data_IF_449352840427
#
_entry.id   IF_449352840427
#
_cell.length_a   1.000
_cell.length_b   1.000
_cell.length_c   1.000
_cell.angle_alpha   90.00
_cell.angle_beta   90.00
_cell.angle_gamma   90.00
#
_symmetry.space_group_name_H-M   'P 1'
#
loop_
_entity.id
_entity.type
_entity.pdbx_description
1 polymer ?
#
# COMPACT_ATOMS: atom_id res chain seq x y z
N UNK A 1 -4.24 12.97 64.55
CA UNK A 1 -2.86 12.97 63.35
C UNK A 1 -3.42 12.39 62.34
N UNK A 2 -3.12 12.84 61.25
CA UNK A 2 -2.97 12.64 59.94
C UNK A 2 -3.81 11.34 59.27
N UNK A 3 -4.89 12.41 58.36
CA UNK A 3 -5.61 12.12 57.29
C UNK A 3 -4.50 12.29 56.23
N UNK A 4 -4.46 10.66 55.53
CA UNK A 4 -3.46 10.46 54.42
C UNK A 4 -4.16 10.46 52.77
N UNK A 5 -5.00 11.62 52.59
CA UNK A 5 -4.89 11.84 50.94
C UNK A 5 -4.30 10.80 49.82
N UNK A 6 -4.22 9.81 49.89
CA UNK A 6 -3.39 8.87 48.76
C UNK A 6 -3.83 9.10 47.27
N UNK A 7 -3.32 10.19 46.54
CA UNK A 7 -3.93 10.86 44.88
C UNK A 7 -3.26 9.87 44.24
N UNK A 8 -4.10 9.02 44.37
CA UNK A 8 -3.70 8.08 43.15
C UNK A 8 -3.93 8.39 41.55
N UNK A 9 -2.45 9.04 41.10
CA UNK A 9 -2.58 9.48 39.32
C UNK A 9 -2.71 8.11 38.47
N UNK A 10 -4.03 8.76 38.03
CA UNK A 10 -4.19 7.29 36.95
C UNK A 10 -3.15 8.17 35.57
N UNK A 11 -2.30 7.36 35.34
CA UNK A 11 -1.56 7.74 33.65
C UNK A 11 -2.64 7.27 32.97
N UNK A 12 -3.44 8.25 32.53
CA UNK A 12 -3.89 8.32 31.16
C UNK A 12 -2.67 8.00 30.01
N UNK A 13 -2.38 6.71 29.64
CA UNK A 13 -1.57 6.19 28.67
C UNK A 13 -2.39 6.69 27.07
N UNK A 14 -1.85 8.11 26.71
CA UNK A 14 -2.05 8.60 25.87
C UNK A 14 -1.91 7.20 24.74
N UNK A 15 -3.24 6.56 24.23
CA UNK A 15 -2.64 5.23 23.03
C UNK A 15 -2.72 6.43 21.60
N UNK A 16 -1.49 6.86 21.15
CA UNK A 16 -1.44 7.12 19.68
C UNK A 16 -1.89 6.38 19.03
N UNK A 17 -2.44 6.50 18.28
CA UNK A 17 -2.92 5.90 17.02
C UNK A 17 -1.89 5.82 15.77
N UNK A 18 -1.38 4.79 15.64
CA UNK A 18 0.15 5.09 14.70
C UNK A 18 -0.84 4.79 13.14
N UNK A 19 -0.75 5.87 12.43
CA UNK A 19 -0.88 5.42 11.05
C UNK A 19 -0.24 4.58 9.89
N UNK A 20 -1.05 3.07 10.25
CA UNK A 20 -0.22 2.03 9.31
C UNK A 20 -0.28 2.33 7.47
N UNK A 21 0.50 3.44 7.83
CA UNK A 21 0.48 3.79 5.96
C UNK A 21 1.69 2.91 5.49
N UNK A 22 2.44 2.03 6.33
CA UNK A 22 3.31 1.24 5.42
C UNK A 22 3.30 -0.26 6.28
N UNK A 23 3.56 -0.90 5.05
CA UNK A 23 4.11 -2.73 5.44
C UNK A 23 5.00 -3.52 5.30
N UNK A 24 5.62 -4.01 6.27
CA UNK A 24 7.10 -4.49 5.66
C UNK A 24 7.03 -5.82 6.04
N UNK A 25 7.68 -6.74 5.30
CA UNK A 25 7.64 -8.44 4.59
C UNK A 25 8.62 -8.94 4.72
N UNK A 26 9.26 -9.99 4.84
CA UNK A 26 11.11 -10.43 4.70
C UNK A 26 11.39 -9.62 3.25
N UNK A 27 11.10 -9.99 2.06
CA UNK A 27 11.72 -9.19 1.13
C UNK A 27 10.90 -8.09 0.27
N UNK A 28 10.09 -7.25 1.33
CA UNK A 28 9.88 -5.84 0.49
C UNK A 28 9.22 -5.24 1.74
N UNK A 29 8.86 -4.02 1.40
CA UNK A 29 8.44 -2.53 2.10
C UNK A 29 7.48 -2.32 1.28
N UNK A 30 6.05 -1.71 1.91
CA UNK A 30 5.59 -0.88 1.04
C UNK A 30 4.79 -0.10 1.81
N UNK A 31 4.82 1.06 1.02
CA UNK A 31 3.99 2.41 1.84
C UNK A 31 3.88 2.98 0.47
N UNK A 32 2.41 3.89 1.42
CA UNK A 32 1.58 4.75 0.98
C UNK A 32 1.99 6.20 0.71
N UNK A 33 2.05 6.78 -0.60
CA UNK A 33 2.36 7.85 -0.69
C UNK A 33 0.76 8.48 -1.58
N UNK A 34 0.76 9.51 -1.05
CA UNK A 34 -0.57 10.27 -1.36
C UNK A 34 -0.47 12.11 -1.84
N UNK A 35 -0.59 12.50 -3.06
CA UNK A 35 -0.61 13.47 -3.50
C UNK A 35 -1.36 14.84 -2.62
N UNK A 36 -2.23 14.47 -2.64
CA UNK A 36 -2.87 15.42 -1.46
C UNK A 36 -3.26 14.73 -0.11
N UNK A 37 -3.00 15.78 1.16
CA UNK A 37 -3.60 15.68 2.49
C UNK A 37 -4.86 15.90 2.81
N UNK A 38 -5.53 16.25 1.64
CA UNK A 38 -7.02 16.63 1.69
C UNK A 38 -7.47 16.03 0.82
N UNK A 39 -8.79 15.31 0.75
CA UNK A 39 -9.76 15.45 -0.20
C UNK A 39 -11.06 16.56 -0.19
N UNK A 40 -11.71 16.91 -1.72
CA UNK A 40 -12.56 17.42 -1.66
C UNK A 40 -13.49 16.80 -2.46
N UNK A 41 -14.61 16.93 -2.67
CA UNK A 41 -16.09 16.40 -3.25
C UNK A 41 -15.67 16.93 -5.14
N UNK A 42 -15.45 16.03 -5.51
CA UNK A 42 -14.96 16.18 -7.11
C UNK A 42 -13.74 16.57 -7.60
N UNK A 43 -12.69 16.04 -6.42
CA UNK A 43 -11.35 15.94 -6.91
C UNK A 43 -11.21 14.48 -7.40
N UNK A 44 -9.94 14.86 -8.01
CA UNK A 44 -9.42 13.54 -9.04
C UNK A 44 -7.80 13.62 -8.39
N UNK A 45 -7.39 12.88 -8.04
CA UNK A 45 -6.08 12.33 -7.58
C UNK A 45 -5.52 11.46 -7.36
N UNK A 46 -4.02 10.97 -7.30
CA UNK A 46 -3.41 9.99 -7.36
C UNK A 46 -2.71 9.67 -5.86
N UNK A 47 -2.88 8.41 -5.31
CA UNK A 47 -2.39 7.78 -4.77
C UNK A 47 -1.27 6.59 -5.18
N UNK A 48 0.21 6.57 -4.46
CA UNK A 48 0.91 5.66 -5.39
C UNK A 48 1.46 4.57 -4.07
N UNK A 49 0.90 3.18 -4.40
CA UNK A 49 1.52 2.33 -3.71
C UNK A 49 3.13 2.40 -3.86
N UNK A 50 3.89 2.57 -2.87
CA UNK A 50 5.30 2.41 -3.27
C UNK A 50 5.91 1.21 -2.74
N UNK A 51 6.77 -0.11 -3.57
CA UNK A 51 7.47 -1.09 -3.30
C UNK A 51 8.74 -0.85 -2.92
N UNK A 52 9.59 -0.82 -1.62
CA UNK A 52 10.71 -0.88 -2.02
C UNK A 52 11.32 -2.78 -2.20
N UNK A 53 11.77 -3.19 -2.95
CA UNK A 53 12.29 -4.57 -3.15
C UNK A 53 13.74 -4.78 -2.49
N UNK A 54 14.06 -5.53 -1.75
CA UNK A 54 15.55 -6.21 -1.34
C UNK A 54 16.56 -6.36 -2.95
N UNK A 55 17.83 -5.86 -2.68
CA UNK A 55 18.35 -5.78 -3.96
C UNK A 55 18.77 -7.24 -4.78
N UNK A 56 18.06 -7.18 -5.79
CA UNK A 56 18.01 -8.30 -6.82
C UNK A 56 16.80 -8.86 -6.98
N UNK A 57 15.58 -8.49 -5.70
CA UNK A 57 14.44 -9.47 -5.90
C UNK A 57 13.38 -8.31 -7.03
N UNK A 58 12.35 -8.93 -7.31
CA UNK A 58 11.34 -8.40 -8.46
C UNK A 58 9.83 -9.05 -8.16
N UNK A 59 9.14 -8.13 -8.00
CA UNK A 59 8.11 -8.58 -8.32
C UNK A 59 7.36 -8.10 -9.81
N UNK A 60 6.18 -8.73 -10.23
CA UNK A 60 5.65 -9.12 -11.65
C UNK A 60 4.35 -7.63 -11.96
N UNK A 61 4.81 -7.48 -13.27
CA UNK A 61 4.09 -6.27 -14.51
C UNK A 61 2.70 -7.05 -14.69
N UNK A 62 1.64 -6.26 -14.31
CA UNK A 62 0.23 -7.18 -14.94
C UNK A 62 0.10 -8.18 -15.93
N UNK A 63 1.35 -8.26 -16.61
CA UNK A 63 1.04 -9.60 -17.64
C UNK A 63 2.61 -9.81 -17.66
N UNK A 64 2.33 -11.02 -16.55
CA UNK A 64 4.03 -11.23 -15.80
C UNK A 64 4.29 -12.07 -16.99
N UNK A 65 3.73 -12.52 -18.00
CA UNK A 65 5.29 -13.09 -19.08
C UNK A 65 4.99 -14.66 -19.10
N UNK A 66 5.99 -15.56 -19.15
CA UNK A 66 5.99 -16.82 -19.63
C UNK A 66 5.99 -17.72 -18.01
N UNK A 67 5.99 -16.64 -16.99
CA UNK A 67 6.26 -17.33 -15.40
C UNK A 67 6.09 -16.16 -14.39
N UNK A 68 5.10 -16.36 -13.44
CA UNK A 68 4.62 -15.25 -12.83
C UNK A 68 3.22 -15.05 -12.07
N UNK A 69 2.89 -14.22 -11.50
CA UNK A 69 1.81 -14.14 -11.47
C UNK A 69 1.57 -12.38 -10.89
N UNK A 70 0.38 -11.79 -11.73
CA UNK A 70 -0.17 -10.60 -11.31
C UNK A 70 -0.02 -10.29 -9.74
N UNK A 71 -0.13 -9.17 -9.20
CA UNK A 71 0.30 -8.76 -7.89
C UNK A 71 -1.90 -8.47 -8.50
N UNK A 72 -2.78 -8.90 -6.72
CA UNK A 72 -3.62 -8.59 -6.54
C UNK A 72 -3.76 -7.76 -5.53
N UNK A 73 -5.03 -6.74 -6.05
CA UNK A 73 -4.89 -5.10 -5.09
C UNK A 73 -6.92 -5.34 -4.95
N UNK A 74 -6.65 -5.76 -3.34
CA UNK A 74 -8.18 -5.67 -2.72
C UNK A 74 -8.19 -4.53 -2.11
N UNK A 75 -9.10 -3.17 -2.29
CA UNK A 75 -9.39 -2.39 -2.23
C UNK A 75 -10.40 -1.62 -0.81
N UNK A 76 -10.42 -1.31 -0.17
CA UNK A 76 -11.75 -1.38 0.50
C UNK A 76 -11.80 0.64 1.07
N UNK A 77 -12.74 1.09 0.40
CA UNK A 77 -12.65 2.85 0.29
C UNK A 77 -13.84 3.57 0.86
N UNK A 78 -13.39 4.66 1.67
CA UNK A 78 -14.90 5.46 2.22
C UNK A 78 -16.03 5.26 0.62
N UNK A 79 -17.33 5.93 1.36
CA UNK A 79 -18.20 5.86 0.68
C UNK A 79 -17.44 6.94 -0.19
N UNK A 80 -18.25 7.40 -1.42
CA UNK A 80 -17.90 7.84 -2.39
C UNK A 80 -16.45 8.37 -3.26
N UNK A 81 -15.45 7.38 -2.87
CA UNK A 81 -14.34 7.52 -3.61
C UNK A 81 -14.72 6.35 -4.45
N UNK A 82 -13.63 6.51 -5.84
CA UNK A 82 -13.94 5.57 -7.08
C UNK A 82 -12.50 5.21 -7.62
N UNK A 83 -11.83 4.10 -7.74
CA UNK A 83 -10.62 3.70 -8.23
C UNK A 83 -10.66 4.00 -9.74
N UNK A 84 -10.69 5.26 -10.14
CA UNK A 84 -10.63 5.15 -11.69
C UNK A 84 -9.55 4.16 -12.54
N UNK A 85 -8.14 4.05 -12.20
CA UNK A 85 -7.37 3.50 -12.90
C UNK A 85 -6.01 3.11 -12.29
N UNK A 86 -5.17 2.03 -12.36
CA UNK A 86 -4.10 1.04 -12.07
C UNK A 86 -3.34 1.86 -13.14
N UNK A 87 -1.95 2.76 -13.25
CA UNK A 87 -1.27 3.22 -14.43
C UNK A 87 0.10 2.24 -13.62
N UNK A 88 -0.09 1.16 -14.33
CA UNK A 88 0.88 0.56 -14.27
C UNK A 88 2.29 0.94 -15.08
N UNK A 89 3.39 0.96 -14.77
CA UNK A 89 4.76 1.94 -15.35
C UNK A 89 5.50 0.33 -16.12
N UNK A 90 5.88 1.38 -17.01
CA UNK A 90 6.40 0.12 -18.74
C UNK A 90 7.69 -0.82 -17.43
N UNK A 91 7.36 -2.15 -18.12
CA UNK A 91 7.95 -3.04 -17.00
C UNK A 91 9.47 -3.21 -17.44
N UNK A 92 10.40 -3.91 -17.06
CA UNK A 92 11.87 -4.57 -17.30
C UNK A 92 11.30 -6.00 -17.53
N UNK A 93 12.75 -6.50 -18.56
CA UNK A 93 12.66 -8.18 -18.29
C UNK A 93 13.16 -8.46 -17.29
N UNK A 94 12.89 -9.64 -16.79
CA UNK A 94 13.27 -10.21 -15.67
C UNK A 94 13.26 -12.37 -16.31
N UNK A 95 14.01 -12.31 -16.44
CA UNK A 95 14.13 -13.30 -17.39
C UNK A 95 15.16 -13.98 -16.42
N UNK A 96 14.50 -15.73 -16.80
CA UNK A 96 15.28 -16.95 -16.07
C UNK A 96 15.48 -17.61 -17.66
N UNK A 97 16.68 -17.86 -18.53
CA UNK A 97 16.52 -18.36 -19.52
C UNK A 97 15.97 -19.48 -19.61
N UNK A 98 15.20 -20.34 -20.35
CA UNK A 98 14.75 -19.90 -21.36
C UNK A 98 13.18 -18.67 -21.46
N UNK A 99 13.00 -18.62 -20.36
CA UNK A 99 11.73 -17.96 -19.83
C UNK A 99 11.45 -16.64 -19.79
N UNK A 100 10.80 -15.67 -20.45
CA UNK A 100 10.84 -14.20 -20.50
C UNK A 100 9.52 -13.84 -19.79
N UNK A 101 9.82 -13.25 -18.70
CA UNK A 101 9.08 -12.44 -17.76
C UNK A 101 8.90 -11.26 -17.89
N UNK A 102 8.12 -10.19 -17.01
CA UNK A 102 8.38 -9.01 -17.27
C UNK A 102 8.17 -8.52 -15.36
N UNK A 103 8.56 -7.18 -14.75
CA UNK A 103 8.82 -7.00 -13.45
C UNK A 103 9.54 -5.82 -13.37
N UNK A 104 9.49 -5.71 -12.30
CA UNK A 104 9.99 -4.23 -11.26
C UNK A 104 11.47 -5.03 -10.49
N UNK A 105 12.31 -4.31 -10.91
CA UNK A 105 13.73 -4.83 -9.81
C UNK A 105 13.66 -3.44 -8.58
N UNK A 106 14.48 -4.10 -7.29
CA UNK A 106 14.41 -2.69 -6.60
C UNK A 106 13.18 -1.57 -5.74
N UNK A 107 12.66 -1.01 -7.34
CA UNK A 107 11.38 -0.62 -6.70
C UNK A 107 10.35 -0.54 -7.72
N UNK A 108 8.68 -0.12 -6.98
CA UNK A 108 7.81 0.12 -8.00
C UNK A 108 6.90 0.89 -7.11
N UNK A 109 6.89 2.04 -8.03
CA UNK A 109 5.82 3.18 -7.72
C UNK A 109 4.48 3.12 -8.60
N UNK A 110 3.86 1.98 -7.84
CA UNK A 110 2.41 1.70 -8.68
C UNK A 110 1.35 2.80 -8.32
N UNK A 111 0.87 3.99 -9.88
CA UNK A 111 -0.29 5.12 -9.19
C UNK A 111 -1.44 4.43 -9.59
N UNK A 112 -2.09 5.12 -8.40
CA UNK A 112 -4.25 4.43 -8.21
C UNK A 112 -4.38 5.81 -8.91
N UNK A 113 -5.25 6.22 -9.73
CA UNK A 113 -6.22 7.30 -10.10
C UNK A 113 -7.50 7.10 -9.33
N UNK A 114 -7.79 7.99 -8.19
CA UNK A 114 -9.03 8.49 -7.21
C UNK A 114 -9.81 9.37 -7.79
N UNK A 115 -10.98 9.09 -7.72
CA UNK A 115 -12.30 9.85 -7.87
C UNK A 115 -12.84 10.31 -6.95
N UNK A 116 -12.91 11.27 -5.58
CA UNK A 116 -14.25 11.66 -4.42
C UNK A 116 -15.23 12.34 -5.64
N UNK A 117 -16.46 11.62 -5.51
CA UNK A 117 -17.55 12.19 -6.31
C UNK A 117 -18.79 12.81 -5.03
N UNK A 118 -20.13 13.07 -5.63
CA UNK A 118 -20.56 14.29 -4.78
C UNK A 118 -21.55 13.66 -3.41
N UNK A 119 -21.32 12.33 -3.21
CA UNK A 119 -21.37 11.29 -2.24
C UNK A 119 -20.24 11.80 -0.92
N UNK A 120 -19.17 11.68 -1.39
CA UNK A 120 -18.19 11.81 -0.70
C UNK A 120 -18.04 12.65 0.22
N UNK A 121 -17.79 11.92 2.17
CA UNK A 121 -17.42 12.73 3.02
C UNK A 121 -16.38 12.72 3.72
N UNK A 122 -15.70 13.77 4.16
CA UNK A 122 -14.63 13.96 4.12
C UNK A 122 -13.93 13.47 5.60
N UNK A 123 -14.68 11.95 5.47
CA UNK A 123 -13.84 11.28 7.05
C UNK A 123 -14.00 10.08 6.33
N UNK A 124 -12.64 9.55 6.25
CA UNK A 124 -12.94 8.06 5.98
C UNK A 124 -11.19 7.52 5.74
N UNK A 125 -10.79 6.58 6.45
CA UNK A 125 -10.05 5.71 6.39
C UNK A 125 -10.45 4.89 5.38
N UNK A 126 -8.89 4.46 4.45
CA UNK A 126 -9.15 3.46 3.40
C UNK A 126 -7.98 2.60 3.53
N UNK A 127 -8.68 1.39 3.51
CA UNK A 127 -7.26 0.07 3.35
C UNK A 127 -7.01 -0.48 1.85
N UNK A 128 -5.73 -1.70 1.78
CA UNK A 128 -6.18 -2.10 0.67
C UNK A 128 -5.08 -3.73 1.18
N UNK A 129 -5.40 -4.36 0.91
CA UNK A 129 -5.12 -6.23 1.18
C UNK A 129 -4.41 -6.25 0.05
N UNK A 130 -2.91 -6.39 -0.58
CA UNK A 130 -1.93 -6.71 -1.17
C UNK A 130 -1.46 -8.27 -1.14
N UNK A 131 -1.86 -9.13 -2.33
CA UNK A 131 -1.31 -10.55 -2.38
C UNK A 131 -0.47 -10.33 -3.98
N UNK A 132 1.02 -11.03 -3.56
CA UNK A 132 1.96 -10.49 -5.06
C UNK A 132 2.87 -11.70 -4.76
N UNK A 133 3.97 -11.83 -6.10
CA UNK A 133 5.14 -12.77 -5.78
C UNK A 133 6.42 -11.92 -6.01
N UNK A 134 7.25 -12.06 -4.84
CA UNK A 134 8.87 -11.43 -4.84
C UNK A 134 10.07 -12.50 -5.24
N UNK A 135 10.35 -12.33 -6.31
CA UNK A 135 11.61 -13.59 -7.25
C UNK A 135 12.36 -13.05 -7.15
N UNK A 136 13.76 -13.86 -6.76
CA UNK A 136 14.74 -14.11 -7.45
C UNK A 136 15.42 -15.36 -7.55
N UNK A 137 16.03 -16.67 -6.78
CA UNK A 137 16.29 -17.54 -7.52
C UNK A 137 15.08 -18.33 -7.47
N UNK A 138 13.81 -18.10 -6.22
CA UNK A 138 12.73 -18.37 -6.33
C UNK A 138 11.51 -17.35 -5.91
N UNK A 139 10.55 -18.09 -6.12
CA UNK A 139 9.15 -17.18 -5.76
C UNK A 139 8.74 -17.13 -4.79
N UNK A 140 8.14 -15.72 -3.86
CA UNK A 140 7.89 -16.13 -2.36
C UNK A 140 6.63 -15.45 -2.57
N UNK A 141 4.94 -16.05 -1.89
CA UNK A 141 3.61 -15.44 -2.06
C UNK A 141 4.13 -13.93 -0.80
N UNK A 142 3.76 -12.95 -0.67
CA UNK A 142 4.12 -12.26 -0.05
C UNK A 142 2.77 -11.45 0.37
N UNK A 143 2.31 -10.76 0.98
CA UNK A 143 0.56 -9.86 1.49
C UNK A 143 1.05 -9.31 2.39
N UNK A 144 0.40 -7.70 1.88
CA UNK A 144 0.69 -6.63 2.49
C UNK A 144 -0.56 -5.49 3.00
N UNK A 145 -0.78 -5.47 4.02
CA UNK A 145 -2.17 -4.71 4.43
C UNK A 145 -1.55 -3.40 4.87
N UNK A 146 -2.25 -2.21 3.77
CA UNK A 146 -1.67 -0.84 3.49
C UNK A 146 -2.84 0.14 4.14
N UNK A 147 -2.68 0.61 5.29
CA UNK A 147 -4.01 1.48 5.65
C UNK A 147 -3.58 3.28 5.50
N UNK A 148 -4.67 4.12 4.62
CA UNK A 148 -4.58 5.89 4.84
C UNK A 148 -5.87 6.53 5.00
N UNK A 149 -5.51 7.54 5.10
CA UNK A 149 -6.45 8.43 5.68
C UNK A 149 -6.54 9.62 4.43
N UNK A 150 -7.62 10.40 4.52
CA UNK A 150 -7.56 11.45 3.42
C UNK A 150 -8.28 12.74 3.69
#
# INVERSE_FOLDING_TARGET
MRIFFTFLFLFFSNYSFATENEAVSNNSKISLLSEKNRVQKGDEFIIGLKFDLNPGWHTYWINPGDSGLPMEINWTLPEGLEIKDIMWPSPEIAALDPLISYGYYDELILPILIKANDSYKEEGRFSTHLKFLVCKDVCIPEEAEIFGNL
#
